data_IF_297166160322
#
_entry.id   IF_297166160322
#
_cell.length_a   1.000
_cell.length_b   1.000
_cell.length_c   1.000
_cell.angle_alpha   90.00
_cell.angle_beta   90.00
_cell.angle_gamma   90.00
#
_symmetry.space_group_name_H-M   'P 1'
#
loop_
_entity.id
_entity.type
_entity.pdbx_description
1 polymer ?
#
# COMPACT_ATOMS: atom_id res chain seq x y z
N UNK A 1 -11.11 -8.65 -11.22
CA UNK A 1 -11.05 -9.05 -10.14
C UNK A 1 -12.54 -9.97 -10.42
N UNK A 2 -13.70 -9.76 -10.04
CA UNK A 2 -15.15 -10.54 -9.91
C UNK A 2 -15.58 -11.18 -11.34
N UNK A 3 -14.80 -10.54 -12.47
CA UNK A 3 -14.85 -11.66 -13.96
C UNK A 3 -13.91 -12.54 -13.85
N UNK A 4 -12.81 -12.43 -13.03
CA UNK A 4 -11.88 -13.58 -12.67
C UNK A 4 -12.30 -14.44 -11.22
N UNK A 5 -13.82 -14.43 -10.70
CA UNK A 5 -13.76 -15.25 -9.57
C UNK A 5 -13.12 -14.85 -8.33
N UNK A 6 -12.71 -13.11 -8.22
CA UNK A 6 -11.47 -13.08 -6.77
C UNK A 6 -12.65 -11.90 -6.36
N UNK A 7 -12.22 -11.41 -5.63
CA UNK A 7 -12.39 -10.86 -4.36
C UNK A 7 -11.10 -9.65 -3.90
N UNK A 8 -11.20 -8.28 -3.00
CA UNK A 8 -10.36 -7.52 -2.78
C UNK A 8 -9.72 -8.08 -1.71
N UNK A 9 -9.87 -9.28 -1.03
CA UNK A 9 -9.36 -10.23 -0.29
C UNK A 9 -8.24 -11.03 -0.64
N UNK A 10 -8.49 -11.00 -1.87
CA UNK A 10 -7.41 -12.15 -3.08
C UNK A 10 -5.97 -10.78 -3.74
N UNK A 11 -6.21 -9.73 -3.21
CA UNK A 11 -5.18 -8.65 -3.78
C UNK A 11 -3.80 -8.80 -2.98
N UNK A 12 -3.08 -9.17 -3.92
CA UNK A 12 -1.40 -9.11 -2.89
C UNK A 12 -0.68 -7.95 -2.33
N UNK A 13 -0.98 -7.23 -3.86
CA UNK A 13 -0.56 -6.24 -3.73
C UNK A 13 -1.25 -4.45 -4.43
N UNK A 14 -1.17 -3.47 -3.95
CA UNK A 14 -1.80 -2.70 -4.63
C UNK A 14 -0.97 -1.43 -5.00
N UNK A 15 -0.96 -0.67 -6.04
CA UNK A 15 0.05 0.53 -5.82
C UNK A 15 -0.98 1.27 -6.32
N UNK A 16 -0.53 2.26 -5.32
CA UNK A 16 -1.29 3.67 -5.30
C UNK A 16 -0.67 4.77 -6.04
N UNK A 17 -0.79 5.65 -6.84
CA UNK A 17 -0.48 6.78 -7.40
C UNK A 17 -1.10 7.88 -6.92
N UNK A 18 -0.92 9.16 -6.49
CA UNK A 18 -1.34 10.13 -6.49
C UNK A 18 -0.89 11.06 -7.01
N UNK A 19 -2.02 12.01 -7.81
CA UNK A 19 -1.52 13.26 -8.66
C UNK A 19 -0.60 14.36 -7.46
N UNK A 20 -1.02 14.21 -6.31
CA UNK A 20 -0.75 15.10 -4.98
C UNK A 20 -0.75 14.71 -4.03
N UNK A 21 0.17 14.50 -3.34
CA UNK A 21 -0.12 14.24 -1.63
C UNK A 21 -0.71 14.80 -0.81
N UNK A 22 -1.04 15.91 -0.89
CA UNK A 22 -2.36 16.66 -0.33
C UNK A 22 -3.50 16.29 -0.49
N UNK A 23 -3.62 15.44 -1.42
CA UNK A 23 -4.99 14.95 -1.11
C UNK A 23 -4.87 13.21 -0.43
N UNK A 24 -3.63 12.89 -0.07
CA UNK A 24 -3.58 11.49 0.29
C UNK A 24 -4.53 11.32 1.54
N UNK A 25 -4.65 12.06 2.44
CA UNK A 25 -5.19 11.77 3.55
C UNK A 25 -6.83 11.35 3.25
N UNK A 26 -7.24 11.74 2.03
CA UNK A 26 -8.65 11.74 1.44
C UNK A 26 -8.90 10.22 0.86
N UNK A 27 -7.57 9.73 -0.26
CA UNK A 27 -7.67 8.32 -0.44
C UNK A 27 -7.26 7.50 0.60
N UNK A 28 -6.66 7.89 1.32
CA UNK A 28 -6.38 6.76 2.46
C UNK A 28 -7.51 6.60 3.17
N UNK A 29 -8.18 7.37 3.65
CA UNK A 29 -9.82 6.78 3.95
C UNK A 29 -10.43 6.30 2.75
N UNK A 30 -10.37 6.36 1.82
CA UNK A 30 -10.96 5.69 0.89
C UNK A 30 -10.46 4.63 0.42
N UNK A 31 -9.11 3.97 0.38
CA UNK A 31 -8.56 2.91 0.19
C UNK A 31 -9.47 2.25 1.96
N UNK A 32 -9.04 2.68 3.13
CA UNK A 32 -9.52 1.54 3.88
C UNK A 32 -10.55 0.93 4.17
N UNK A 33 -11.93 1.40 2.99
CA UNK A 33 -13.19 0.71 3.17
C UNK A 33 -13.40 0.08 2.20
N UNK A 34 -11.74 -0.18 1.20
CA UNK A 34 -12.12 -1.57 0.34
C UNK A 34 -11.54 -2.82 1.60
N UNK A 35 -11.01 -2.78 2.16
CA UNK A 35 -10.15 -3.66 3.24
C UNK A 35 -11.25 -4.09 4.30
N UNK A 36 -11.98 -3.23 4.45
CA UNK A 36 -12.52 -3.03 6.18
C UNK A 36 -13.21 -4.78 6.24
N UNK A 37 -13.03 -5.82 7.12
CA UNK A 37 -13.42 -7.23 7.10
C UNK A 37 -12.51 -8.25 6.88
N UNK A 38 -11.04 -7.67 6.21
CA UNK A 38 -10.27 -8.55 6.57
C UNK A 38 -9.33 -8.89 5.19
N UNK A 39 -7.90 -9.24 5.37
CA UNK A 39 -7.16 -9.54 4.45
C UNK A 39 -6.65 -8.14 3.61
N UNK A 40 -5.87 -7.75 4.51
CA UNK A 40 -5.08 -6.31 3.49
C UNK A 40 -3.82 -7.28 2.76
N UNK A 41 -3.68 -5.95 1.66
CA UNK A 41 -2.92 -6.02 0.56
C UNK A 41 -1.46 -4.99 0.99
N UNK A 42 -0.72 -5.99 0.92
CA UNK A 42 0.90 -4.94 0.37
C UNK A 42 0.50 -3.81 -0.42
N UNK A 43 0.72 -2.78 0.19
CA UNK A 43 0.86 -1.18 -0.37
C UNK A 43 1.87 -0.36 -1.14
N UNK A 44 2.03 0.15 -1.90
CA UNK A 44 2.78 1.57 -2.37
C UNK A 44 2.16 2.70 -2.55
N UNK A 45 2.81 3.74 -2.21
CA UNK A 45 1.91 5.01 -2.74
C UNK A 45 3.17 5.90 -3.07
N UNK A 46 3.13 6.72 -4.18
CA UNK A 46 3.97 7.43 -4.73
C UNK A 46 3.25 8.43 -5.48
N UNK A 47 3.65 9.84 -5.00
CA UNK A 47 3.25 11.18 -6.09
C UNK A 47 3.86 10.58 -7.79
N UNK A 48 3.08 10.90 -8.27
CA UNK A 48 3.03 10.85 -10.25
C UNK A 48 1.91 12.06 -10.71
N UNK A 49 2.70 13.01 -11.80
CA UNK A 49 1.62 13.77 -12.83
C UNK A 49 0.86 12.71 -13.58
N UNK A 50 -0.21 12.41 -12.85
CA UNK A 50 -1.25 11.70 -13.35
C UNK A 50 -2.36 12.21 -14.40
N UNK A 51 -1.97 13.65 -14.29
CA UNK A 51 -3.26 14.42 -15.36
C UNK A 51 -2.33 14.61 -16.68
N UNK A 52 -2.79 14.47 -17.65
CA UNK A 52 -2.45 14.40 -18.93
C UNK A 52 -3.54 14.64 -19.60
N UNK A 53 -3.12 14.91 -21.44
CA UNK A 53 -4.43 15.66 -22.29
C UNK A 53 -5.48 14.54 -22.36
N UNK A 54 -5.30 13.37 -22.43
CA UNK A 54 -6.03 12.38 -21.91
C UNK A 54 -7.03 12.03 -20.51
N UNK A 55 -6.41 12.42 -19.58
CA UNK A 55 -7.54 12.48 -18.56
C UNK A 55 -6.81 13.67 -17.87
N UNK A 56 -7.44 14.86 -17.96
CA UNK A 56 -7.26 16.14 -17.14
C UNK A 56 -7.56 16.45 -15.93
N UNK A 57 -8.36 15.86 -15.64
CA UNK A 57 -8.91 15.29 -13.85
C UNK A 57 -8.36 13.81 -12.90
N UNK A 58 -7.25 13.63 -13.75
CA UNK A 58 -6.91 12.14 -12.70
C UNK A 58 -6.38 12.42 -11.22
N UNK A 59 -6.83 12.61 -10.53
CA UNK A 59 -6.36 12.41 -9.41
C UNK A 59 -5.60 11.50 -8.51
N UNK A 60 -6.40 10.15 -8.52
CA UNK A 60 -5.29 9.19 -8.31
C UNK A 60 -5.86 7.63 -9.44
N UNK A 61 -4.40 7.00 -9.30
CA UNK A 61 -4.45 5.78 -10.39
C UNK A 61 -4.10 4.72 -9.20
N UNK A 62 -4.68 3.45 -9.67
CA UNK A 62 -4.61 2.09 -8.59
C UNK A 62 -4.27 1.21 -9.55
N UNK A 63 -3.23 0.65 -9.45
CA UNK A 63 -2.73 -1.08 -10.04
C UNK A 63 -2.98 -1.85 -8.90
N UNK A 64 -3.18 -3.26 -8.98
CA UNK A 64 -2.87 -4.34 -8.01
C UNK A 64 -2.87 -5.54 -9.20
N UNK A 65 -2.49 -6.57 -8.15
CA UNK A 65 -2.14 -7.83 -8.20
C UNK A 65 -2.80 -8.72 -7.32
N UNK A 66 -3.89 -9.76 -7.55
CA UNK A 66 -3.95 -10.73 -7.08
C UNK A 66 -3.98 -12.10 -7.25
N UNK A 67 -4.73 -12.98 -6.72
CA UNK A 67 -4.10 -14.57 -6.41
C UNK A 67 -5.54 -15.28 -6.03
N UNK A 68 -5.42 -16.45 -6.69
CA UNK A 68 -6.61 -17.68 -6.50
C UNK A 68 -5.58 -17.95 -5.00
N UNK A 69 -6.33 -18.61 -4.03
CA UNK A 69 -5.75 -19.20 -3.21
C UNK A 69 -5.41 -18.93 -1.53
N UNK A 70 -4.71 -19.40 -0.96
CA UNK A 70 -4.56 -18.79 0.19
C UNK A 70 -3.69 -17.86 0.35
N UNK A 71 -3.98 -16.84 1.52
CA UNK A 71 -2.90 -15.41 1.02
C UNK A 71 -2.04 -15.42 2.66
N UNK A 72 -1.04 -15.50 3.15
CA UNK A 72 -0.79 -14.72 3.93
C UNK A 72 0.20 -13.52 4.00
N UNK A 73 0.01 -12.87 5.02
CA UNK A 73 0.32 -11.39 5.52
C UNK A 73 1.14 -11.02 6.55
N UNK A 74 2.41 -10.35 7.02
CA UNK A 74 2.73 -9.62 8.03
C UNK A 74 2.86 -8.33 8.03
N UNK A 75 1.57 -8.07 9.74
CA UNK A 75 1.94 -6.54 9.71
C UNK A 75 2.16 -6.54 10.94
N UNK A 76 3.01 -5.28 11.66
CA UNK A 76 3.44 -4.52 12.28
C UNK A 76 2.41 -3.55 13.36
N UNK A 77 1.97 -3.97 13.99
CA UNK A 77 0.38 -3.12 14.58
C UNK A 77 1.11 -1.91 15.47
N UNK A 78 1.72 -2.88 16.60
CA UNK A 78 3.18 -2.26 17.18
C UNK A 78 4.25 -1.31 16.99
N UNK A 79 4.56 -0.05 17.80
CA UNK A 79 5.58 0.32 18.01
C UNK A 79 7.07 -0.93 18.25
N UNK A 80 8.05 -1.36 17.27
CA UNK A 80 8.92 -2.32 17.93
C UNK A 80 10.60 -1.43 17.65
N UNK A 81 11.17 -2.69 17.80
CA UNK A 81 12.80 -2.29 17.42
C UNK A 81 13.20 -2.77 16.54
N UNK A 82 12.44 -4.05 15.86
CA UNK A 82 12.51 -4.43 14.66
C UNK A 82 12.66 -4.15 13.31
N UNK A 83 11.00 -3.42 13.48
CA UNK A 83 9.98 -2.68 11.59
C UNK A 83 9.80 -1.78 12.42
N UNK A 84 9.28 -0.70 11.41
CA UNK A 84 8.25 0.41 11.63
C UNK A 84 6.45 -0.07 11.70
N UNK A 85 6.09 0.54 12.44
CA UNK A 85 4.35 0.42 12.56
C UNK A 85 4.16 0.38 11.23
N UNK A 86 3.19 -0.33 10.72
CA UNK A 86 1.81 0.52 9.48
C UNK A 86 1.30 1.90 10.07
N UNK A 87 1.79 2.79 9.22
CA UNK A 87 1.09 3.91 8.96
C UNK A 87 -0.07 4.18 8.00
N UNK A 88 -1.44 3.58 7.98
CA UNK A 88 -2.59 3.33 7.46
C UNK A 88 -2.96 1.70 6.94
N UNK A 89 -4.02 1.81 6.07
CA UNK A 89 -4.28 0.30 5.77
C UNK A 89 -3.51 -0.96 5.06
N UNK A 90 -2.42 -1.28 5.72
CA UNK A 90 -1.86 -2.20 4.52
C UNK A 90 -1.39 -2.80 5.38
N UNK A 91 0.00 -4.06 4.43
CA UNK A 91 0.43 -4.97 5.21
C UNK A 91 1.54 -4.75 4.68
N UNK A 92 2.88 -5.44 5.50
CA UNK A 92 4.10 -4.90 5.20
C UNK A 92 4.60 -6.03 3.92
N UNK A 93 4.22 -7.48 3.79
CA UNK A 93 3.83 -8.21 2.97
C UNK A 93 3.01 -9.03 3.25
N UNK A 94 2.87 -9.68 1.73
CA UNK A 94 1.88 -10.59 1.44
C UNK A 94 2.86 -11.73 0.89
N UNK A 95 2.19 -12.72 0.85
CA UNK A 95 2.56 -14.22 -0.08
C UNK A 95 1.41 -14.79 -0.16
N UNK A 96 1.57 -15.35 -1.69
CA UNK A 96 -0.22 -16.09 -2.70
C UNK A 96 0.73 -16.50 -3.63
N UNK A 97 -0.15 -17.80 -3.84
CA UNK A 97 0.56 -18.67 -5.07
C UNK A 97 1.92 -18.71 -5.59
N UNK A 98 2.76 -18.46 -4.64
CA UNK A 98 4.44 -18.75 -4.91
C UNK A 98 5.40 -17.63 -4.87
N UNK A 99 4.18 -16.76 -4.80
CA UNK A 99 5.22 -14.89 -4.96
C UNK A 99 4.77 -14.00 -3.63
N UNK A 100 5.50 -13.65 -3.19
CA UNK A 100 5.48 -12.43 -2.21
C UNK A 100 5.75 -11.43 -2.57
N UNK A 101 4.68 -10.29 -1.96
CA UNK A 101 5.12 -8.72 -2.23
C UNK A 101 5.35 -7.88 -0.97
N UNK A 102 6.52 -7.23 -1.17
CA UNK A 102 6.66 -6.09 0.18
C UNK A 102 6.14 -4.96 -0.23
N UNK A 103 5.28 -4.10 0.57
CA UNK A 103 4.55 -2.79 0.72
C UNK A 103 6.06 -2.01 0.66
N UNK A 104 5.50 -0.22 0.42
CA UNK A 104 6.02 0.67 0.41
C UNK A 104 7.35 0.97 1.51
N UNK A 105 8.34 1.14 1.20
CA UNK A 105 8.94 1.47 2.72
C UNK A 105 9.51 2.81 3.09
N UNK A 106 9.21 3.37 3.96
CA UNK A 106 9.86 4.70 4.48
C UNK A 106 11.20 4.33 5.16
N UNK A 107 12.15 5.39 5.44
CA UNK A 107 13.19 5.50 6.18
C UNK A 107 12.82 5.86 7.37
N UNK A 108 11.99 5.24 8.52
CA UNK A 108 11.88 5.06 9.45
C UNK A 108 12.32 4.43 10.51
N UNK A 109 13.00 4.92 11.67
CA UNK A 109 13.32 4.69 12.76
C UNK A 109 11.82 4.23 13.45
N UNK A 110 12.18 2.65 13.74
CA UNK A 110 11.08 1.72 14.39
C UNK A 110 10.29 1.79 15.81
N UNK A 111 11.28 2.25 16.78
CA UNK A 111 10.99 2.41 17.70
C UNK A 111 10.41 4.24 18.05
N UNK A 112 10.72 4.59 17.19
CA UNK A 112 10.59 6.55 17.35
C UNK A 112 9.31 6.55 16.05
N UNK A 113 9.28 5.91 15.37
CA UNK A 113 8.31 6.57 13.91
C UNK A 113 8.60 7.68 13.12
N UNK A 114 9.88 8.45 13.30
CA UNK A 114 10.65 10.02 12.99
C UNK A 114 11.73 8.84 11.86
N UNK A 115 11.70 10.03 11.09
CA UNK A 115 12.42 9.69 9.40
C UNK A 115 13.78 9.40 10.23
N UNK A 116 14.31 8.83 9.13
CA UNK A 116 16.18 9.05 9.57
C UNK A 116 16.65 10.06 8.81
N UNK A 117 17.43 11.42 9.67
CA UNK A 117 18.26 12.27 9.70
C UNK A 117 19.04 12.06 8.14
N UNK A 118 19.43 12.57 7.55
CA UNK A 118 19.98 12.78 6.42
C UNK A 118 19.65 12.50 4.85
N UNK A 119 20.48 12.32 3.84
CA UNK A 119 19.78 11.96 2.44
C UNK A 119 20.51 10.77 2.19
N UNK A 120 19.97 10.10 0.82
CA UNK A 120 20.22 8.88 0.41
C UNK A 120 21.42 8.55 -0.21
N UNK A 121 22.28 9.37 0.19
CA UNK A 121 23.85 9.85 -0.38
C UNK A 121 24.64 10.36 0.45
N UNK A 122 24.14 10.39 1.83
CA UNK A 122 24.99 10.93 2.57
C UNK A 122 26.07 9.72 3.82
#
# INVERSE_FOLDING_TARGET
LSAEGLGLGDVLIARLYVSDMDHYAAVNKAFASFFEGGSPAARVAVQLPLCDAARPNCRVALECVAARGPKRYLQVFSISEWAPRMIGPYCQLTVGAGTGFVAGSLGLVPHTMRLVDGDVGA
#
